data_IF_038852017385
#
_entry.id   IF_038852017385
#
_cell.length_a   1.000
_cell.length_b   1.000
_cell.length_c   1.000
_cell.angle_alpha   90.00
_cell.angle_beta   90.00
_cell.angle_gamma   90.00
#
_symmetry.space_group_name_H-M   'P 1'
#
loop_
_entity.id
_entity.type
_entity.pdbx_description
1 polymer ?
#
# COMPACT_ATOMS: atom_id res chain seq x y z
N UNK A 1 -26.21 -7.96 -5.15
CA UNK A 1 -26.82 -8.84 -3.76
C UNK A 1 -25.29 -9.21 -2.84
N UNK A 2 -25.46 -8.56 -1.84
CA UNK A 2 -24.44 -8.69 -0.75
C UNK A 2 -24.35 -10.12 -0.65
N UNK A 3 -23.11 -10.32 -0.33
CA UNK A 3 -22.88 -11.64 0.61
C UNK A 3 -22.01 -11.39 1.92
N UNK A 4 -22.58 -12.45 3.30
CA UNK A 4 -21.40 -12.26 3.86
C UNK A 4 -20.17 -13.51 3.72
N UNK A 5 -19.08 -12.52 4.21
CA UNK A 5 -17.71 -13.42 3.88
C UNK A 5 -17.70 -14.22 5.27
N UNK A 6 -18.34 -14.71 6.15
CA UNK A 6 -18.54 -15.57 7.45
C UNK A 6 -17.78 -14.65 8.37
N UNK A 7 -17.20 -13.46 8.55
CA UNK A 7 -16.33 -13.07 9.74
C UNK A 7 -17.18 -11.47 10.64
N UNK A 8 -17.38 -12.00 12.16
CA UNK A 8 -17.88 -10.72 12.40
C UNK A 8 -17.20 -10.05 13.02
N UNK A 9 -16.31 -8.91 12.82
CA UNK A 9 -15.91 -7.81 13.60
C UNK A 9 -16.04 -7.91 15.15
N UNK A 10 -14.88 -8.20 15.84
CA UNK A 10 -14.96 -7.80 17.02
C UNK A 10 -15.33 -6.05 17.50
N UNK A 11 -15.93 -6.35 18.21
CA UNK A 11 -16.49 -4.81 18.88
C UNK A 11 -15.25 -4.07 19.30
N UNK A 12 -15.06 -2.51 19.16
CA UNK A 12 -14.04 -2.15 19.43
C UNK A 12 -12.92 -2.45 18.23
N UNK A 13 -12.71 -2.86 17.38
CA UNK A 13 -11.90 -2.98 16.46
C UNK A 13 -12.94 -2.48 14.67
N UNK A 14 -11.72 -2.17 14.25
CA UNK A 14 -11.70 -1.39 12.46
C UNK A 14 -11.03 -2.27 11.39
N UNK A 15 -10.87 -2.19 10.23
CA UNK A 15 -10.59 -2.43 9.80
C UNK A 15 -8.98 -1.92 9.41
N UNK A 16 -7.84 -2.19 9.23
CA UNK A 16 -6.25 -1.50 9.37
C UNK A 16 -6.10 -0.48 7.87
N UNK A 17 -6.13 -1.46 6.86
CA UNK A 17 -6.03 -0.77 5.87
C UNK A 17 -7.32 -1.20 4.73
N UNK A 18 -7.05 -0.94 3.31
CA UNK A 18 -7.51 -1.94 2.55
C UNK A 18 -7.80 -3.22 2.15
N UNK A 19 -8.47 -3.60 1.31
CA UNK A 19 -8.86 -5.38 1.16
C UNK A 19 -8.11 -5.54 0.46
N UNK A 20 -7.55 -6.32 0.40
CA UNK A 20 -6.21 -7.01 -0.78
C UNK A 20 -6.90 -8.57 -1.26
N UNK A 21 -7.14 -9.19 -2.96
CA UNK A 21 -7.58 -10.18 -3.01
C UNK A 21 -6.55 -11.00 -3.67
N UNK A 22 -6.31 -12.03 -4.12
CA UNK A 22 -5.84 -12.78 -4.90
C UNK A 22 -6.02 -12.77 -6.51
N UNK A 23 -5.44 -13.53 -7.02
CA UNK A 23 -5.92 -13.33 -8.68
C UNK A 23 -6.89 -13.96 -8.91
N UNK A 24 -6.97 -15.06 -8.57
CA UNK A 24 -8.29 -15.89 -9.00
C UNK A 24 -9.55 -15.64 -8.05
N UNK A 25 -9.40 -14.48 -7.16
CA UNK A 25 -10.39 -14.11 -6.16
C UNK A 25 -11.00 -14.82 -5.17
N UNK A 26 -10.33 -15.73 -5.26
CA UNK A 26 -10.35 -16.66 -3.86
C UNK A 26 -10.21 -16.70 -2.55
N UNK A 27 -9.37 -15.72 -1.97
CA UNK A 27 -8.59 -15.42 -0.83
C UNK A 27 -9.22 -13.29 -0.84
N UNK A 28 -9.07 -13.13 0.41
CA UNK A 28 -9.28 -11.93 1.12
C UNK A 28 -8.06 -11.54 1.85
N UNK A 29 -7.35 -10.86 1.90
CA UNK A 29 -6.16 -10.42 2.87
C UNK A 29 -6.81 -8.99 3.82
N UNK A 30 -6.99 -8.97 5.29
CA UNK A 30 -7.79 -8.18 6.01
C UNK A 30 -6.55 -7.72 7.51
N UNK A 31 -6.62 -6.88 7.20
CA UNK A 31 -5.98 -5.95 8.94
C UNK A 31 -7.10 -5.60 9.67
N UNK A 32 -7.08 -6.40 10.52
CA UNK A 32 -8.15 -5.49 12.16
C UNK A 32 -7.39 -4.74 12.99
N UNK A 33 -7.74 -3.78 13.31
CA UNK A 33 -7.07 -3.03 14.79
C UNK A 33 -8.23 -2.29 15.96
N UNK A 34 -7.71 -3.43 16.69
CA UNK A 34 -8.38 -2.30 18.15
C UNK A 34 -8.65 -0.78 17.42
N UNK A 35 -9.37 0.10 18.11
CA UNK A 35 -9.74 1.47 17.97
C UNK A 35 -9.74 1.71 19.45
N UNK A 36 -8.18 2.20 19.48
CA UNK A 36 -7.74 3.23 20.95
C UNK A 36 -7.66 4.33 21.00
N UNK A 37 -8.19 5.44 21.41
CA UNK A 37 -8.28 6.96 21.10
C UNK A 37 -9.37 7.14 20.15
N UNK A 38 -10.95 6.88 19.84
CA UNK A 38 -11.67 7.06 19.18
C UNK A 38 -11.97 8.43 20.30
N UNK A 39 -12.70 9.58 18.97
CA UNK A 39 -13.35 10.71 19.91
C UNK A 39 -11.60 11.77 20.16
N UNK A 40 -10.70 11.45 19.90
CA UNK A 40 -9.59 12.73 20.57
C UNK A 40 -9.47 13.20 19.57
N UNK A 41 -8.73 14.66 19.55
CA UNK A 41 -8.66 15.20 18.38
C UNK A 41 -6.68 15.44 18.70
N UNK A 42 -6.20 15.80 17.86
CA UNK A 42 -4.99 15.69 17.87
C UNK A 42 -4.50 17.22 17.30
N UNK A 43 -3.69 17.79 17.26
CA UNK A 43 -3.06 19.04 16.59
C UNK A 43 -2.27 19.01 14.77
N UNK A 44 -1.53 17.33 14.99
CA UNK A 44 -0.97 17.43 13.57
C UNK A 44 -1.13 15.84 13.51
N UNK A 45 -1.53 15.27 11.82
CA UNK A 45 -1.38 14.09 12.15
C UNK A 45 -0.22 13.20 12.58
N UNK A 46 1.33 13.62 12.21
CA UNK A 46 1.94 13.12 13.17
C UNK A 46 1.43 12.53 14.91
N UNK A 47 0.85 13.74 15.04
CA UNK A 47 0.33 13.51 16.68
C UNK A 47 -0.46 12.52 16.60
N UNK A 48 -1.74 12.30 16.20
CA UNK A 48 -2.34 11.02 15.91
C UNK A 48 -1.90 9.63 15.41
N UNK A 49 -1.07 9.71 14.65
CA UNK A 49 -0.02 8.27 14.20
C UNK A 49 0.81 7.85 15.82
N UNK A 50 1.16 8.75 15.95
CA UNK A 50 2.41 9.02 17.32
C UNK A 50 1.51 7.92 17.88
N UNK A 51 0.56 8.72 18.85
CA UNK A 51 -0.61 8.30 19.77
C UNK A 51 -0.91 6.98 19.75
N UNK A 52 -1.21 6.91 18.44
CA UNK A 52 -1.98 5.37 18.40
C UNK A 52 -1.07 4.37 18.33
N UNK A 53 0.30 4.46 18.01
CA UNK A 53 1.18 3.67 17.62
C UNK A 53 1.41 3.37 19.27
N UNK A 54 1.71 4.37 20.40
CA UNK A 54 2.50 4.39 21.42
C UNK A 54 1.37 3.84 21.99
N UNK A 55 -0.14 4.15 21.77
CA UNK A 55 -0.79 3.05 22.65
C UNK A 55 -1.19 0.86 22.46
N UNK A 56 0.15 1.09 21.59
CA UNK A 56 0.30 -0.95 21.24
C UNK A 56 -1.20 -1.25 20.88
N UNK A 57 -1.74 -0.76 20.27
CA UNK A 57 -3.57 -1.63 19.61
C UNK A 57 -2.86 -3.03 19.51
N UNK A 58 -3.74 -3.87 20.02
CA UNK A 58 -4.04 -5.34 18.93
C UNK A 58 -4.57 -5.28 17.95
N UNK A 59 -3.42 -5.86 16.83
CA UNK A 59 -3.79 -5.78 15.62
C UNK A 59 -4.15 -7.28 14.86
N UNK A 60 -4.99 -8.34 14.02
CA UNK A 60 -4.87 -9.20 13.71
C UNK A 60 -4.61 -9.10 12.19
N UNK A 61 -3.98 -10.07 11.69
CA UNK A 61 -4.12 -10.41 10.38
C UNK A 61 -5.05 -11.11 9.84
N UNK A 62 -5.82 -11.46 8.87
CA UNK A 62 -6.93 -12.90 8.77
C UNK A 62 -6.79 -12.89 7.21
N UNK A 63 -6.90 -13.89 6.57
CA UNK A 63 -7.18 -14.47 5.66
C UNK A 63 -8.16 -15.10 5.20
N UNK A 64 -9.54 -14.80 4.52
CA UNK A 64 -10.48 -14.79 4.34
C UNK A 64 -11.04 -15.70 3.31
N UNK A 65 -11.75 -16.74 2.91
CA UNK A 65 -12.08 -17.09 1.47
C UNK A 65 -13.17 -16.30 1.53
N UNK A 66 -13.13 -16.17 -0.29
CA UNK A 66 -14.22 -15.35 -0.60
C UNK A 66 -15.98 -15.89 -0.64
N UNK A 67 -15.88 -17.12 -0.79
CA UNK A 67 -16.95 -17.95 -0.70
C UNK A 67 -17.81 -17.98 1.23
N UNK A 68 -16.94 -17.19 1.93
CA UNK A 68 -17.07 -16.87 3.39
C UNK A 68 -17.37 -18.73 4.31
N UNK A 69 -16.43 -19.60 3.47
CA UNK A 69 -16.16 -20.84 4.67
C UNK A 69 -15.25 -20.97 5.50
N UNK A 70 -14.05 -19.92 5.21
CA UNK A 70 -12.88 -20.13 6.07
C UNK A 70 -12.63 -18.83 5.91
N UNK A 71 -12.02 -18.71 7.55
CA UNK A 71 -11.48 -17.56 7.97
C UNK A 71 -9.72 -17.98 8.53
N UNK A 72 -9.06 -17.59 8.60
CA UNK A 72 -7.61 -17.81 9.42
C UNK A 72 -7.19 -16.39 9.94
N UNK A 73 -6.95 -17.09 11.03
CA UNK A 73 -6.06 -15.98 12.19
C UNK A 73 -4.75 -16.19 11.64
N UNK A 74 -4.19 -15.38 10.87
CA UNK A 74 -2.66 -15.19 10.25
C UNK A 74 -2.08 -14.67 11.28
N UNK A 75 -2.37 -14.00 12.34
CA UNK A 75 -1.26 -13.59 13.26
C UNK A 75 -1.95 -12.08 14.13
N UNK A 76 -1.71 -12.30 15.04
CA UNK A 76 -1.76 -11.46 16.21
C UNK A 76 -0.92 -10.84 16.96
N UNK A 77 -0.53 -9.39 17.32
CA UNK A 77 0.31 -8.85 17.81
C UNK A 77 -0.24 -7.28 18.77
N UNK A 78 0.71 -6.63 19.60
CA UNK A 78 0.39 -5.72 20.42
C UNK A 78 0.91 -4.45 19.54
N UNK A 79 0.41 -4.28 18.39
CA UNK A 79 1.44 -3.15 17.00
C UNK A 79 0.25 -2.76 16.33
N UNK A 80 0.25 -1.92 15.97
CA UNK A 80 -0.67 -1.46 14.80
C UNK A 80 -0.37 -1.86 13.46
N UNK A 81 -0.54 -2.62 13.19
CA UNK A 81 -0.73 -3.08 11.81
C UNK A 81 -1.17 -2.58 11.25
N UNK A 82 -0.73 -2.58 9.53
CA UNK A 82 -1.86 -1.51 8.37
C UNK A 82 -0.93 -2.44 7.43
N UNK A 83 -1.43 -1.73 6.10
CA UNK A 83 -1.55 -2.66 4.28
C UNK A 83 -1.16 -4.17 4.25
N UNK A 84 -2.03 -4.86 4.94
CA UNK A 84 -2.27 -6.10 4.97
C UNK A 84 -2.68 -6.31 3.73
N UNK A 85 -1.54 -7.43 2.93
CA UNK A 85 -1.53 -7.85 1.62
C UNK A 85 -1.42 -9.10 1.66
N UNK A 86 -2.31 -10.01 0.96
CA UNK A 86 -1.62 -11.58 0.18
C UNK A 86 -1.53 -11.09 -1.09
N UNK A 87 -0.22 -12.50 -0.92
CA UNK A 87 0.29 -12.26 -2.53
C UNK A 87 -0.78 -12.59 -3.67
N UNK A 88 -0.77 -12.20 -4.80
CA UNK A 88 -2.04 -12.29 -5.87
C UNK A 88 -1.99 -13.66 -5.99
N UNK A 89 -0.94 -14.80 -6.28
CA UNK A 89 -0.95 -15.77 -6.89
C UNK A 89 -0.62 -17.09 -5.72
N UNK A 90 -0.01 -16.40 -4.56
CA UNK A 90 -0.18 -17.30 -3.62
C UNK A 90 -0.46 -17.25 -2.17
N UNK A 91 -1.80 -17.44 -1.94
CA UNK A 91 -2.14 -17.42 -0.34
C UNK A 91 -1.79 -17.50 1.08
N UNK A 92 -0.59 -18.21 0.34
CA UNK A 92 0.19 -18.75 1.51
C UNK A 92 1.28 -17.66 2.09
N UNK A 93 1.45 -16.60 1.64
CA UNK A 93 1.99 -16.09 1.60
C UNK A 93 1.68 -14.53 1.59
N UNK A 94 1.62 -13.13 2.78
CA UNK A 94 1.34 -12.05 3.48
C UNK A 94 2.31 -10.91 3.28
N UNK A 95 1.93 -10.30 3.23
CA UNK A 95 3.00 -8.70 3.32
C UNK A 95 2.01 -8.04 5.02
N UNK A 96 2.55 -7.30 5.19
CA UNK A 96 1.83 -5.67 6.33
C UNK A 96 3.36 -4.96 6.66
N UNK A 97 2.74 -4.14 7.04
CA UNK A 97 4.17 -2.81 7.80
C UNK A 97 3.11 -2.31 9.31
N UNK A 98 4.19 -2.59 10.45
CA UNK A 98 4.20 -1.68 11.48
C UNK A 98 3.76 -0.18 10.81
N UNK A 99 2.65 0.35 11.16
CA UNK A 99 2.24 1.82 11.05
C UNK A 99 2.73 2.28 11.92
N UNK A 100 3.21 3.94 11.66
CA UNK A 100 3.43 4.87 12.60
C UNK A 100 4.05 6.15 11.69
N UNK A 101 4.51 7.02 12.76
CA UNK A 101 5.79 8.12 11.98
C UNK A 101 6.94 7.39 11.54
N UNK A 102 6.75 7.59 10.37
CA UNK A 102 8.06 6.87 9.53
C UNK A 102 9.37 7.42 10.56
N UNK A 103 9.98 8.56 11.02
CA UNK A 103 10.43 9.12 12.54
C UNK A 103 10.89 8.18 13.28
N UNK A 104 9.72 7.18 13.83
CA UNK A 104 10.13 6.14 14.84
C UNK A 104 9.51 4.92 14.99
N UNK A 105 8.90 4.64 13.61
CA UNK A 105 8.71 3.24 13.63
C UNK A 105 10.21 2.44 13.49
N UNK A 106 10.60 1.23 13.97
CA UNK A 106 11.49 0.81 13.88
C UNK A 106 11.76 -0.02 12.87
N UNK A 107 10.79 -0.67 12.12
CA UNK A 107 10.77 -1.70 10.84
C UNK A 107 8.88 -1.61 10.38
N UNK A 108 9.21 -1.48 9.09
CA UNK A 108 7.96 -1.26 8.46
C UNK A 108 7.53 -2.30 7.77
N UNK A 109 8.40 -3.11 6.89
CA UNK A 109 7.41 -3.91 5.90
C UNK A 109 8.09 -5.62 6.38
N UNK A 110 6.99 -6.23 6.49
CA UNK A 110 7.01 -7.83 6.91
C UNK A 110 6.66 -8.50 6.19
N UNK A 111 7.18 -10.19 6.16
CA UNK A 111 6.21 -10.60 5.29
C UNK A 111 5.86 -12.27 6.54
N UNK A 112 4.70 -12.55 6.37
CA UNK A 112 4.30 -14.02 7.14
C UNK A 112 3.73 -15.09 6.24
N UNK A 113 4.03 -15.58 6.20
CA UNK A 113 2.95 -17.05 6.00
C UNK A 113 1.73 -17.48 6.49
N UNK A 114 0.40 -17.60 5.80
CA UNK A 114 -0.84 -18.03 6.37
C UNK A 114 -0.92 -18.58 7.54
N UNK A 115 -0.13 -19.51 7.46
CA UNK A 115 -0.11 -20.20 9.14
C UNK A 115 0.45 -19.23 10.03
N UNK A 116 0.77 -18.33 9.99
CA UNK A 116 1.64 -17.21 10.87
C UNK A 116 3.31 -17.30 11.45
N UNK A 117 3.83 -18.52 10.38
CA UNK A 117 5.34 -18.68 10.44
C UNK A 117 5.82 -17.80 9.81
N UNK A 118 7.19 -18.30 9.63
CA UNK A 118 8.02 -17.36 9.00
C UNK A 118 7.93 -15.98 8.85
N UNK A 119 7.82 -15.38 10.35
CA UNK A 119 7.67 -13.66 10.29
C UNK A 119 8.54 -13.21 10.51
N UNK A 120 9.11 -12.01 9.27
CA UNK A 120 10.05 -11.44 9.31
C UNK A 120 10.25 -10.17 8.54
N UNK A 121 11.46 -9.13 9.23
CA UNK A 121 11.14 -8.19 8.59
C UNK A 121 12.07 -8.35 7.27
N UNK A 122 11.35 -7.79 6.13
CA UNK A 122 11.73 -7.51 4.61
C UNK A 122 11.90 -5.88 4.33
N UNK A 123 13.54 -5.48 2.90
CA UNK A 123 13.72 -4.43 3.08
C UNK A 123 13.98 -3.93 4.64
N UNK A 124 14.79 -4.45 5.24
CA UNK A 124 15.60 -3.53 6.52
C UNK A 124 16.24 -2.36 6.78
N UNK A 125 15.45 -1.53 7.23
CA UNK A 125 15.93 -0.59 7.34
C UNK A 125 16.99 -0.21 7.42
N UNK A 126 18.19 0.45 6.89
CA UNK A 126 19.40 0.39 7.57
C UNK A 126 19.95 1.99 7.57
N UNK A 127 19.05 2.57 7.58
CA UNK A 127 19.30 4.57 7.73
C UNK A 127 17.76 4.88 8.57
N UNK A 128 18.24 5.59 9.65
CA UNK A 128 17.17 6.55 10.48
C UNK A 128 16.14 7.56 9.83
N UNK A 129 16.77 7.78 8.59
CA UNK A 129 15.83 8.75 7.44
C UNK A 129 15.12 7.88 6.47
N UNK A 130 15.55 7.05 6.23
CA UNK A 130 15.13 5.82 5.10
C UNK A 130 13.15 5.43 5.68
N UNK A 131 12.78 6.18 4.73
CA UNK A 131 11.35 6.11 4.47
C UNK A 131 10.37 5.20 3.23
N UNK A 132 10.06 4.05 3.76
CA UNK A 132 8.98 3.15 3.04
C UNK A 132 7.69 3.16 2.80
N UNK A 133 7.05 3.08 2.37
CA UNK A 133 5.03 2.92 2.43
C UNK A 133 4.44 2.72 0.92
N UNK A 134 3.69 2.72 0.70
CA UNK A 134 2.63 2.60 -0.40
C UNK A 134 3.08 1.19 -0.98
N UNK A 135 3.29 0.51 -0.18
CA UNK A 135 3.77 -1.20 -1.38
C UNK A 135 2.32 -1.97 -1.95
N UNK A 136 3.06 -2.62 -2.89
CA UNK A 136 1.87 -3.31 -3.53
C UNK A 136 2.92 -4.30 -4.37
N UNK A 137 1.64 -5.47 -4.40
CA UNK A 137 2.24 -6.62 -5.15
C UNK A 137 2.51 -6.27 -6.44
N UNK A 138 3.41 -6.83 -7.47
CA UNK A 138 3.98 -6.92 -8.74
C UNK A 138 2.66 -7.77 -9.45
N UNK A 139 1.99 -8.18 -10.81
CA UNK A 139 1.00 -9.08 -10.81
C UNK A 139 1.93 -10.37 -11.39
N UNK A 140 2.91 -10.29 -11.70
CA UNK A 140 3.65 -11.41 -11.32
C UNK A 140 3.99 -12.06 -10.71
N UNK A 141 3.66 -11.91 -9.61
CA UNK A 141 3.71 -12.82 -7.68
C UNK A 141 5.19 -12.96 -7.85
N UNK A 142 6.41 -12.07 -8.54
CA UNK A 142 7.71 -12.26 -8.21
C UNK A 142 8.40 -11.34 -7.46
N UNK A 143 7.71 -9.69 -7.04
CA UNK A 143 8.27 -8.60 -6.74
C UNK A 143 7.07 -7.90 -6.04
N UNK A 144 7.54 -7.45 -4.97
CA UNK A 144 6.55 -6.13 -4.69
C UNK A 144 7.46 -4.68 -4.59
N UNK A 145 6.68 -3.75 -5.07
CA UNK A 145 7.13 -2.51 -5.08
C UNK A 145 6.76 -1.45 -3.90
N UNK A 146 7.24 -0.43 -3.71
CA UNK A 146 7.35 0.39 -2.81
C UNK A 146 7.58 1.88 -2.88
N UNK A 147 7.23 2.90 -2.71
CA UNK A 147 7.97 3.82 -2.64
C UNK A 147 8.73 4.05 -1.24
N UNK A 148 10.20 4.94 -1.96
CA UNK A 148 11.12 5.01 -1.20
C UNK A 148 11.64 6.62 -0.61
N UNK A 149 11.65 7.14 0.22
CA UNK A 149 12.12 8.51 0.35
C UNK A 149 13.68 8.16 1.40
N UNK A 150 14.67 9.05 1.01
CA UNK A 150 15.81 9.00 1.80
C UNK A 150 16.60 10.54 1.47
N UNK A 151 17.27 10.99 2.36
CA UNK A 151 17.94 12.10 2.27
C UNK A 151 17.01 13.10 1.70
N UNK A 152 15.43 13.63 2.23
CA UNK A 152 14.68 14.28 1.32
C UNK A 152 15.07 15.62 1.21
N UNK A 153 14.99 16.01 -0.24
CA UNK A 153 13.80 15.55 -1.00
C UNK A 153 13.52 14.30 -1.83
N UNK A 154 14.20 13.16 -1.56
CA UNK A 154 14.88 12.37 -2.56
C UNK A 154 13.94 11.45 -2.68
N UNK A 155 13.00 10.72 -3.63
CA UNK A 155 11.77 10.14 -3.63
C UNK A 155 12.27 9.25 -5.04
N UNK A 156 11.40 7.76 -4.75
CA UNK A 156 12.10 6.73 -5.94
C UNK A 156 10.85 5.63 -5.79
N UNK A 157 11.08 5.11 -6.31
CA UNK A 157 10.17 3.22 -6.44
C UNK A 157 11.30 2.56 -6.14
N UNK A 158 10.98 1.92 -5.15
CA UNK A 158 11.73 0.71 -4.46
C UNK A 158 10.94 -0.82 -5.46
N UNK A 159 12.09 -1.95 -5.55
CA UNK A 159 11.80 -2.91 -6.10
C UNK A 159 12.47 -4.11 -5.48
N UNK A 160 11.15 -4.96 -4.37
CA UNK A 160 11.82 -6.05 -3.73
C UNK A 160 11.60 -7.29 -4.55
N UNK A 161 13.01 -8.25 -4.86
CA UNK A 161 12.25 -9.63 -5.56
C UNK A 161 12.31 -10.39 -3.88
N UNK A 162 10.76 -11.76 -4.05
CA UNK A 162 10.42 -11.84 -3.15
C UNK A 162 11.22 -13.28 -3.17
N UNK A 163 12.03 -13.86 -4.57
CA UNK A 163 12.81 -15.06 -3.70
C UNK A 163 14.00 -15.19 -2.91
N UNK A 164 14.45 -13.50 -3.26
CA UNK A 164 15.71 -13.69 -2.94
C UNK A 164 16.25 -12.31 -1.87
N UNK A 165 14.87 -11.91 -1.03
CA UNK A 165 14.35 -10.69 -0.53
C UNK A 165 15.63 -9.66 -0.87
N UNK A 166 16.27 -9.54 -2.13
CA UNK A 166 17.18 -8.23 -2.64
C UNK A 166 16.04 -7.26 -3.22
N UNK A 167 16.69 -5.93 -3.13
CA UNK A 167 15.80 -4.68 -3.42
C UNK A 167 16.62 -3.73 -4.32
N UNK A 168 16.03 -3.17 -5.41
CA UNK A 168 16.92 -2.23 -5.74
C UNK A 168 15.94 -0.78 -5.80
N UNK A 169 16.48 0.43 -5.64
CA UNK A 169 16.00 1.60 -5.68
C UNK A 169 16.12 2.67 -6.84
N UNK A 170 15.11 2.84 -7.43
CA UNK A 170 15.27 4.27 -8.25
C UNK A 170 14.71 5.15 -7.66
N UNK A 171 15.70 6.61 -8.29
CA UNK A 171 15.09 7.53 -7.96
C UNK A 171 14.73 8.75 -8.72
N UNK A 172 14.31 10.02 -8.16
CA UNK A 172 13.82 10.98 -9.43
C UNK A 172 12.55 10.52 -9.78
N UNK A 173 11.47 10.12 -9.23
CA UNK A 173 10.17 10.11 -8.50
C UNK A 173 9.60 11.15 -7.58
N UNK A 174 8.71 11.84 -8.26
CA UNK A 174 8.22 12.49 -6.97
C UNK A 174 6.95 12.48 -6.59
N UNK A 175 6.43 11.52 -6.75
CA UNK A 175 4.99 10.69 -6.69
C UNK A 175 4.39 10.34 -4.95
N UNK A 176 3.57 10.41 -4.51
CA UNK A 176 2.76 9.69 -3.28
C UNK A 176 2.76 8.29 -3.18
N UNK A 177 2.07 7.96 -4.42
CA UNK A 177 1.66 6.87 -4.56
C UNK A 177 2.07 6.24 -6.05
N UNK A 178 2.39 4.87 -6.46
CA UNK A 178 2.90 4.36 -7.14
C UNK A 178 2.37 3.31 -7.43
N UNK A 179 2.64 2.81 -8.68
CA UNK A 179 1.73 1.41 -9.10
C UNK A 179 2.09 0.87 -10.87
N UNK A 180 2.13 -0.07 -10.57
CA UNK A 180 3.15 -0.87 -11.76
C UNK A 180 1.63 -1.71 -12.86
N UNK A 181 1.56 -1.97 -14.03
CA UNK A 181 0.91 -2.31 -14.92
C UNK A 181 1.20 -4.04 -14.99
N UNK A 182 0.18 -4.61 -15.75
CA UNK A 182 -0.03 -6.24 -15.82
C UNK A 182 2.03 -7.02 -16.31
N UNK A 183 2.07 -6.25 -17.45
CA UNK A 183 3.05 -6.57 -17.83
C UNK A 183 4.40 -6.01 -16.95
N UNK A 184 4.02 -5.79 -16.07
CA UNK A 184 5.46 -5.23 -15.20
C UNK A 184 6.43 -4.20 -15.41
N UNK A 185 6.45 -3.59 -16.42
CA UNK A 185 7.36 -3.21 -17.29
C UNK A 185 6.95 -1.38 -17.49
N UNK A 186 5.39 -1.06 -16.82
CA UNK A 186 5.39 0.64 -17.05
C UNK A 186 5.03 0.83 -15.36
N UNK A 187 5.16 2.04 -14.68
CA UNK A 187 5.05 2.47 -13.55
C UNK A 187 3.66 3.80 -13.89
N UNK A 188 3.29 3.74 -13.06
CA UNK A 188 2.07 5.31 -12.90
C UNK A 188 2.18 5.59 -11.11
N UNK A 189 2.33 6.93 -11.62
CA UNK A 189 2.08 7.95 -10.17
C UNK A 189 1.67 8.95 -9.99
N UNK A 190 1.25 9.86 -8.66
CA UNK A 190 -0.12 10.64 -8.57
C UNK A 190 0.83 11.57 -8.67
N UNK A 191 1.95 12.04 -8.62
CA UNK A 191 2.63 13.00 -8.13
C UNK A 191 2.79 13.83 -6.45
N UNK A 192 2.21 15.27 -6.43
CA UNK A 192 2.60 15.74 -5.51
C UNK A 192 1.50 17.22 -5.63
N UNK A 193 0.92 18.02 -4.69
CA UNK A 193 0.32 18.90 -4.28
C UNK A 193 0.86 20.56 -5.84
N UNK A 194 2.42 20.55 -5.44
CA UNK A 194 3.16 21.16 -6.51
C UNK A 194 3.16 20.77 -7.87
N UNK A 195 2.88 19.19 -7.48
CA UNK A 195 3.27 18.90 -9.01
C UNK A 195 2.22 17.56 -9.36
N UNK A 196 1.00 18.43 -9.33
CA UNK A 196 -0.68 17.57 -9.72
C UNK A 196 -0.63 16.76 -11.04
N UNK A 197 0.34 15.74 -11.28
CA UNK A 197 0.51 15.24 -12.53
C UNK A 197 0.64 13.54 -12.18
N UNK A 198 -0.42 12.99 -13.11
CA UNK A 198 -0.45 11.63 -13.55
C UNK A 198 1.05 11.42 -14.35
N UNK A 199 1.93 10.62 -13.68
CA UNK A 199 3.22 10.22 -13.81
C UNK A 199 3.43 8.80 -14.78
N UNK A 200 4.33 8.73 -16.03
CA UNK A 200 4.41 7.35 -16.07
C UNK A 200 6.26 6.99 -16.05
N UNK A 201 6.29 5.56 -15.71
CA UNK A 201 7.67 5.44 -15.50
C UNK A 201 8.14 4.61 -16.04
N UNK A 202 9.57 4.05 -17.08
CA UNK A 202 10.24 2.99 -17.20
C UNK A 202 11.29 3.08 -16.81
N UNK A 203 11.62 2.10 -16.62
CA UNK A 203 13.08 1.46 -15.46
C UNK A 203 13.85 1.42 -17.18
N UNK A 204 14.77 1.51 -17.15
CA UNK A 204 16.28 1.59 -18.41
C UNK A 204 17.23 2.07 -17.46
N UNK A 205 18.28 0.51 -17.04
CA UNK A 205 19.52 -0.33 -16.94
C UNK A 205 19.24 0.05 -15.08
N UNK A 206 19.66 1.37 -14.46
CA UNK A 206 19.96 2.15 -13.73
C UNK A 206 18.83 3.36 -13.50
N UNK A 207 17.95 3.60 -14.12
CA UNK A 207 17.28 4.75 -14.63
C UNK A 207 16.27 4.84 -14.28
N UNK A 208 15.46 5.39 -13.64
CA UNK A 208 13.65 5.56 -13.80
C UNK A 208 13.54 7.00 -14.93
N UNK A 209 12.85 6.60 -15.69
CA UNK A 209 12.56 7.79 -16.96
C UNK A 209 10.99 7.62 -16.83
N UNK A 210 10.97 9.24 -16.36
CA UNK A 210 9.67 9.56 -16.09
C UNK A 210 8.86 10.38 -17.38
N UNK A 211 7.59 11.00 -17.51
CA UNK A 211 6.86 11.67 -17.95
C UNK A 211 5.39 12.20 -17.56
N UNK A 212 5.20 13.26 -17.57
CA UNK A 212 3.56 13.92 -16.96
C UNK A 212 2.83 13.35 -18.03
N UNK A 213 1.66 12.95 -17.77
CA UNK A 213 0.82 12.49 -18.80
C UNK A 213 -0.58 13.17 -18.66
N UNK A 214 -1.09 13.26 -17.76
CA UNK A 214 -2.42 13.84 -17.37
C UNK A 214 -2.56 14.78 -15.94
N UNK A 215 -2.65 16.11 -16.36
CA UNK A 215 -2.86 16.77 -15.02
C UNK A 215 -4.30 16.39 -14.03
N UNK A 216 -4.19 16.17 -13.22
CA UNK A 216 -5.44 15.51 -12.27
C UNK A 216 -6.17 16.80 -11.40
N UNK A 217 -5.04 17.88 -11.09
CA UNK A 217 -5.70 18.89 -10.33
C UNK A 217 -6.08 18.65 -9.27
N UNK A 218 -5.95 17.45 -8.43
CA UNK A 218 -6.40 17.22 -7.44
C UNK A 218 -5.36 18.16 -6.35
N UNK A 219 -5.63 18.32 -4.70
CA UNK A 219 -5.11 19.57 -3.93
C UNK A 219 -4.57 19.02 -3.12
N UNK A 220 -4.65 17.77 -2.95
CA UNK A 220 -4.21 17.06 -1.73
C UNK A 220 -4.73 17.11 -0.09
N UNK A 221 -5.78 17.90 -0.11
CA UNK A 221 -5.77 18.36 1.23
C UNK A 221 -6.73 17.02 2.11
N UNK A 222 -7.40 16.42 1.03
CA UNK A 222 -7.39 15.13 2.06
C UNK A 222 -6.92 13.97 1.87
N UNK A 223 -6.61 12.76 2.52
CA UNK A 223 -6.18 12.05 2.37
C UNK A 223 -6.80 10.21 1.86
N UNK A 224 -8.23 10.64 2.16
CA UNK A 224 -8.67 9.91 1.09
C UNK A 224 -8.96 10.57 -0.12
N UNK A 225 -8.86 11.23 -0.75
CA UNK A 225 -9.33 11.98 -2.16
C UNK A 225 -8.09 11.89 -3.05
N UNK A 226 -6.67 11.36 -2.14
CA UNK A 226 -5.54 11.15 -3.11
C UNK A 226 -5.52 10.52 -4.05
N UNK A 227 -5.40 10.77 -5.51
CA UNK A 227 -5.39 10.09 -6.75
C UNK A 227 -5.03 8.66 -6.90
N UNK A 228 -4.29 8.11 -6.20
CA UNK A 228 -4.06 6.82 -6.33
C UNK A 228 -4.09 5.75 -7.32
N UNK A 229 -3.16 6.21 -8.44
CA UNK A 229 -3.33 5.87 -9.84
C UNK A 229 -3.41 4.19 -10.10
N UNK A 230 -4.18 3.65 -10.35
CA UNK A 230 -3.55 1.89 -10.73
C UNK A 230 -3.98 1.92 -12.12
N UNK A 231 -3.64 0.73 -13.08
CA UNK A 231 -3.62 0.66 -14.38
C UNK A 231 -4.99 -0.77 -13.98
N UNK A 232 -6.13 -0.39 -15.20
CA UNK A 232 -7.68 -0.66 -15.24
C UNK A 232 -7.29 -2.16 -15.75
N UNK A 233 -6.67 -3.26 -15.23
CA UNK A 233 -6.77 -4.68 -15.61
C UNK A 233 -5.41 -4.58 -16.21
N UNK A 234 -5.28 -5.73 -17.62
CA UNK A 234 -4.55 -5.86 -18.03
C UNK A 234 -4.23 -4.96 -19.25
N UNK A 235 -5.25 -3.93 -19.37
CA UNK A 235 -5.11 -2.38 -19.76
C UNK A 235 -4.15 -1.80 -19.41
N UNK A 236 -3.88 -0.75 -20.80
CA UNK A 236 -2.57 0.30 -20.19
C UNK A 236 -3.80 1.39 -19.83
N UNK A 237 -5.26 1.58 -19.58
CA UNK A 237 -5.69 2.46 -18.93
C UNK A 237 -5.45 3.06 -17.69
N UNK A 238 -5.41 4.23 -16.99
CA UNK A 238 -5.21 4.26 -15.82
C UNK A 238 -6.85 5.02 -15.30
N UNK A 239 -6.83 3.94 -14.07
CA UNK A 239 -8.10 4.48 -12.86
C UNK A 239 -7.31 5.70 -12.04
N UNK A 240 -7.92 6.39 -11.34
CA UNK A 240 -7.47 7.63 -10.50
C UNK A 240 -8.38 8.23 -9.77
N UNK A 241 -8.71 8.40 -8.75
CA UNK A 241 -9.44 9.45 -7.94
C UNK A 241 -8.59 11.04 -8.29
N UNK A 242 -9.63 12.05 -8.52
CA UNK A 242 -9.38 13.41 -8.41
C UNK A 242 -10.82 14.43 -7.57
N UNK A 243 -10.55 15.26 -6.95
CA UNK A 243 -11.43 16.42 -6.66
C UNK A 243 -11.36 17.67 -7.65
N UNK A 244 -10.79 17.38 -8.60
CA UNK A 244 -10.67 18.66 -10.16
C UNK A 244 -12.06 19.14 -10.23
N UNK A 245 -13.27 18.90 -9.87
CA UNK A 245 -14.42 18.95 -10.26
C UNK A 245 -15.44 19.72 -9.15
N UNK A 246 -14.68 19.89 -7.80
CA UNK A 246 -15.13 19.95 -6.85
C UNK A 246 -15.98 19.23 -5.79
N UNK A 247 -16.17 17.72 -6.20
CA UNK A 247 -16.15 16.30 -5.50
C UNK A 247 -15.08 15.44 -5.92
N UNK A 248 -14.76 14.16 -4.98
CA UNK A 248 -13.75 13.28 -5.55
C UNK A 248 -14.47 12.70 -6.01
N UNK A 249 -14.27 12.57 -7.48
CA UNK A 249 -14.83 11.62 -8.51
C UNK A 249 -13.50 10.82 -9.23
N UNK A 250 -14.31 9.49 -9.73
CA UNK A 250 -13.13 8.24 -10.48
C UNK A 250 -13.07 8.69 -11.76
N UNK A 251 -11.85 9.05 -11.86
CA UNK A 251 -11.66 9.00 -13.88
C UNK A 251 -11.14 8.01 -14.26
N UNK A 252 -11.37 7.97 -15.67
CA UNK A 252 -10.06 6.89 -16.53
C UNK A 252 -9.56 7.22 -17.46
N UNK A 253 -8.21 7.51 -17.13
CA UNK A 253 -7.38 8.04 -18.68
C UNK A 253 -7.30 6.87 -19.30
N UNK A 254 -7.71 7.27 -20.88
CA UNK A 254 -7.62 5.94 -21.80
C UNK A 254 -5.99 6.05 -22.88
N UNK A 255 -6.00 5.21 -22.79
CA UNK A 255 -4.71 5.11 -23.42
C UNK A 255 -4.90 5.39 -25.16
N UNK A 256 -4.68 6.26 -25.59
CA UNK A 256 -5.04 6.16 -27.19
C UNK A 256 -4.17 5.02 -27.84
N UNK A 257 -5.26 4.80 -28.86
CA UNK A 257 -4.28 3.70 -29.71
C UNK A 257 -3.58 4.31 -30.98
#
# INVERSE_FOLDING_TARGET
KTRSLGYAMPAGYSTSSSLTITEDGEWLGVGIVESTNSGKRYPTDFDRMKAKMESHPWSEILLIRTNGKEVRKVRREKQWISHVMVHPKNPSLLSYCHEGPWEIVDQRLWFVNSDGTNNHPVRVEARTDDRIGHEYWFPDGKRMGYQVSTDWPRKGIGILDIATERYKEYYNATDRHTNVNDRCDLFVGDGRTEIPWINLYTISVDSLLGRHVFRHDDDFKRSMDDPHPSFLGKTDDILFTSNRDGNTNIYVLKKKK
#
